data_IF_008081438195
#
_entry.id   IF_008081438195
#
_cell.length_a   1.000
_cell.length_b   1.000
_cell.length_c   1.000
_cell.angle_alpha   90.00
_cell.angle_beta   90.00
_cell.angle_gamma   90.00
#
_symmetry.space_group_name_H-M   'P 1'
#
loop_
_entity.id
_entity.type
_entity.pdbx_description
1 polymer ?
#
# COMPACT_ATOMS: atom_id res chain seq x y z
N UNK A 1 -10.66 -0.39 7.53
CA UNK A 1 -9.55 -0.04 7.19
C UNK A 1 -7.81 -0.71 7.54
N UNK A 2 -8.43 -1.34 8.71
CA UNK A 2 -7.20 -2.09 9.06
C UNK A 2 -6.68 -3.20 8.70
N UNK A 3 -7.36 -3.94 7.81
CA UNK A 3 -6.67 -4.80 7.12
C UNK A 3 -5.50 -4.40 5.69
N UNK A 4 -5.71 -3.01 4.96
CA UNK A 4 -5.09 -2.52 4.18
C UNK A 4 -3.66 -2.26 4.09
N UNK A 5 -3.84 -1.64 5.99
CA UNK A 5 -2.21 -1.24 6.51
C UNK A 5 -1.56 -2.68 6.78
N UNK A 6 -2.57 -3.53 7.61
CA UNK A 6 -1.29 -4.67 7.57
C UNK A 6 -0.58 -5.50 6.76
N UNK A 7 -1.61 -5.53 5.50
CA UNK A 7 -1.38 -6.17 4.78
C UNK A 7 0.07 -5.58 3.83
N UNK A 8 -0.04 -3.90 3.67
CA UNK A 8 1.41 -3.30 3.49
C UNK A 8 2.33 -2.95 4.35
N UNK A 9 2.16 -3.31 5.68
CA UNK A 9 3.40 -3.94 6.80
C UNK A 9 3.98 -4.95 5.98
N UNK A 10 3.08 -6.22 5.90
CA UNK A 10 3.70 -7.39 5.61
C UNK A 10 4.64 -7.70 4.54
N UNK A 11 3.64 -6.64 3.30
CA UNK A 11 4.37 -6.94 1.78
C UNK A 11 5.71 -6.09 1.92
N UNK A 12 6.31 -4.85 2.53
CA UNK A 12 7.49 -4.06 3.25
C UNK A 12 8.42 -5.27 3.48
N UNK A 13 8.29 -5.85 4.90
CA UNK A 13 8.96 -6.10 5.82
C UNK A 13 8.81 -8.02 4.87
N UNK A 14 8.26 -8.35 4.55
CA UNK A 14 8.55 -10.25 3.35
C UNK A 14 9.60 -9.46 2.31
N UNK A 15 9.78 -8.56 1.83
CA UNK A 15 9.98 -7.96 0.66
C UNK A 15 11.27 -7.56 1.10
N UNK A 16 12.13 -6.70 2.09
CA UNK A 16 13.15 -6.72 2.48
C UNK A 16 13.36 -8.01 3.42
N UNK A 17 13.05 -9.15 4.02
CA UNK A 17 13.63 -9.74 4.81
C UNK A 17 13.76 -10.89 3.75
N UNK A 18 13.48 -11.05 2.16
CA UNK A 18 13.57 -12.07 1.21
C UNK A 18 14.93 -11.49 0.48
N UNK A 19 15.05 -10.08 -0.03
CA UNK A 19 16.32 -9.45 -0.29
C UNK A 19 17.28 -9.65 1.08
N UNK A 20 16.88 -9.40 2.53
CA UNK A 20 18.47 -9.86 3.12
C UNK A 20 19.00 -11.34 3.63
N UNK A 21 18.22 -11.84 3.05
CA UNK A 21 18.07 -13.69 2.90
C UNK A 21 18.86 -13.97 1.69
N UNK A 22 18.83 -13.01 0.65
CA UNK A 22 19.25 -13.59 -0.88
C UNK A 22 20.82 -12.99 -0.61
N UNK A 23 20.76 -11.92 0.47
CA UNK A 23 22.31 -11.17 0.56
C UNK A 23 23.16 -12.06 1.41
N UNK A 24 22.67 -12.67 2.59
CA UNK A 24 23.02 -13.93 3.48
C UNK A 24 23.27 -15.12 2.96
N UNK A 25 22.77 -15.61 1.90
CA UNK A 25 23.41 -16.80 0.84
C UNK A 25 24.79 -16.27 0.15
N UNK A 26 24.49 -15.08 -0.82
CA UNK A 26 25.41 -14.39 -1.38
C UNK A 26 26.88 -14.38 -0.74
N UNK A 27 26.51 -13.51 0.58
CA UNK A 27 27.62 -13.24 1.48
C UNK A 27 28.49 -15.18 2.51
N UNK A 28 27.41 -16.05 2.31
CA UNK A 28 27.80 -17.28 2.69
C UNK A 28 28.45 -18.24 1.65
N UNK A 29 28.38 -17.59 0.53
CA UNK A 29 29.13 -18.44 -0.48
C UNK A 29 29.96 -17.29 -1.30
N UNK A 30 30.09 -16.22 -0.63
CA UNK A 30 31.57 -15.28 -1.66
C UNK A 30 32.61 -14.93 -0.19
N UNK A 31 31.90 -14.94 0.81
CA UNK A 31 32.58 -14.06 2.15
C UNK A 31 32.34 -14.94 3.22
N UNK A 32 32.60 -15.84 3.21
CA UNK A 32 32.00 -16.64 4.70
C UNK A 32 32.81 -16.17 6.07
N UNK A 33 33.95 -15.72 5.83
CA UNK A 33 34.71 -14.92 6.73
C UNK A 33 33.67 -13.83 7.92
N UNK A 34 33.35 -13.30 7.26
CA UNK A 34 31.91 -12.17 7.17
C UNK A 34 31.09 -12.61 8.68
N UNK A 35 30.86 -13.61 8.62
CA UNK A 35 29.97 -14.46 9.90
C UNK A 35 30.70 -14.85 10.72
N UNK A 36 31.94 -14.74 11.13
CA UNK A 36 32.87 -14.79 12.32
C UNK A 36 32.85 -13.34 13.16
N UNK A 37 32.81 -12.28 12.59
CA UNK A 37 32.94 -11.20 13.13
C UNK A 37 31.63 -11.37 14.60
N UNK A 38 30.81 -11.86 14.23
CA UNK A 38 29.12 -11.89 14.54
C UNK A 38 28.56 -10.42 14.50
N UNK A 39 28.89 -9.21 13.74
CA UNK A 39 28.28 -8.29 13.54
C UNK A 39 27.49 -8.75 12.52
N UNK A 40 27.38 -8.59 11.25
CA UNK A 40 26.75 -9.09 10.07
C UNK A 40 25.55 -10.65 10.30
N UNK A 41 26.11 -11.51 11.35
CA UNK A 41 24.88 -12.52 11.92
C UNK A 41 23.89 -11.96 12.42
N UNK A 42 24.22 -11.16 13.47
CA UNK A 42 23.40 -10.33 14.31
C UNK A 42 22.51 -9.29 13.80
N UNK A 43 23.49 -8.39 12.38
CA UNK A 43 22.19 -7.60 11.75
C UNK A 43 21.26 -8.32 11.50
N UNK A 44 21.62 -9.53 10.30
CA UNK A 44 20.85 -10.51 9.62
C UNK A 44 19.79 -10.90 10.44
N UNK A 45 20.54 -11.48 11.45
CA UNK A 45 19.30 -12.24 12.24
C UNK A 45 18.40 -11.18 12.81
N UNK A 46 18.78 -10.17 13.26
CA UNK A 46 18.16 -8.86 13.73
C UNK A 46 16.70 -8.49 12.71
N UNK A 47 17.08 -8.64 11.24
CA UNK A 47 16.09 -8.19 10.31
C UNK A 47 15.41 -9.33 10.28
N UNK A 48 15.97 -10.46 10.23
CA UNK A 48 14.58 -11.44 9.86
C UNK A 48 13.85 -11.88 11.28
N UNK A 49 14.56 -11.66 12.46
CA UNK A 49 13.91 -11.52 13.46
C UNK A 49 12.73 -10.91 13.87
N UNK A 50 12.97 -9.33 13.42
CA UNK A 50 11.72 -8.26 13.57
C UNK A 50 10.97 -8.72 12.40
N UNK A 51 10.97 -9.07 11.19
CA UNK A 51 10.27 -9.69 10.50
C UNK A 51 9.22 -10.67 10.65
N UNK A 52 9.27 -11.81 11.57
CA UNK A 52 8.95 -13.05 12.62
C UNK A 52 8.17 -11.71 13.30
N UNK A 53 8.57 -10.86 13.94
CA UNK A 53 7.99 -10.62 15.14
C UNK A 53 7.09 -9.37 14.17
N UNK A 54 6.83 -9.20 13.46
CA UNK A 54 6.06 -8.12 12.61
C UNK A 54 5.09 -9.08 12.01
N UNK A 55 5.35 -10.49 11.55
CA UNK A 55 4.24 -11.21 11.45
C UNK A 55 3.00 -11.88 12.19
N UNK A 56 3.92 -12.05 13.08
CA UNK A 56 2.80 -12.50 14.14
C UNK A 56 2.25 -11.58 14.98
N UNK A 57 2.68 -10.22 14.92
CA UNK A 57 2.54 -9.14 16.09
C UNK A 57 0.98 -8.82 15.87
N UNK A 58 -0.24 -8.84 16.92
CA UNK A 58 -1.47 -8.21 16.10
C UNK A 58 -1.84 -6.62 15.91
N UNK A 59 -1.41 -6.21 14.73
CA UNK A 59 -1.31 -5.02 14.45
C UNK A 59 -2.76 -4.54 14.35
N UNK A 60 -4.17 -4.99 14.69
CA UNK A 60 -5.23 -4.19 14.64
C UNK A 60 -5.26 -4.15 16.34
N UNK A 61 -4.69 -4.26 17.04
CA UNK A 61 -4.66 -4.05 18.33
C UNK A 61 -3.97 -2.98 18.53
N UNK A 62 -3.08 -2.44 18.19
CA UNK A 62 -1.66 -1.37 18.21
C UNK A 62 -1.60 -0.29 17.57
N UNK A 63 -1.37 0.78 18.74
CA UNK A 63 -1.68 2.29 17.98
C UNK A 63 -0.59 2.58 16.81
N UNK A 64 -0.60 3.49 16.52
CA UNK A 64 0.34 3.67 15.22
C UNK A 64 1.71 3.63 15.21
N UNK A 65 2.10 4.29 16.83
CA UNK A 65 3.37 5.10 16.75
C UNK A 65 4.40 3.35 17.13
N UNK A 66 4.09 2.59 17.68
CA UNK A 66 4.23 0.83 17.54
C UNK A 66 4.87 0.52 16.35
N UNK A 67 3.87 1.06 15.11
CA UNK A 67 4.13 0.68 14.05
C UNK A 67 5.60 1.62 12.93
N UNK A 68 6.10 3.03 13.95
CA UNK A 68 6.49 3.82 13.54
C UNK A 68 8.24 2.99 14.05
N UNK A 69 8.78 2.31 15.25
CA UNK A 69 9.37 1.81 15.50
C UNK A 69 9.98 0.46 14.44
N UNK A 70 9.56 0.09 13.73
CA UNK A 70 9.62 -1.55 12.81
C UNK A 70 10.93 -0.65 11.86
N UNK A 71 10.57 0.35 10.77
CA UNK A 71 11.69 0.88 10.16
C UNK A 71 12.87 1.37 11.13
N UNK A 72 12.82 2.13 12.07
CA UNK A 72 14.16 2.26 12.99
C UNK A 72 14.48 1.33 13.15
N UNK A 73 14.06 0.13 14.08
CA UNK A 73 14.94 -1.01 14.23
C UNK A 73 15.22 -1.60 13.00
N UNK A 74 14.62 -2.03 12.02
CA UNK A 74 15.39 -2.44 10.32
C UNK A 74 16.91 -1.48 10.36
N UNK A 75 16.46 0.44 10.34
CA UNK A 75 17.69 1.06 10.03
C UNK A 75 18.86 0.63 11.42
N UNK A 76 18.67 0.29 12.41
CA UNK A 76 19.77 -0.34 13.10
C UNK A 76 20.37 -1.46 12.89
N UNK A 77 19.30 -2.58 12.63
CA UNK A 77 20.01 -4.23 12.40
C UNK A 77 21.27 -3.89 11.19
N UNK A 78 19.94 -3.13 9.92
CA UNK A 78 21.42 -2.67 8.75
C UNK A 78 22.22 -2.22 9.01
N UNK A 79 22.42 -1.04 9.90
CA UNK A 79 23.64 -0.68 10.15
C UNK A 79 24.78 -1.37 10.86
N UNK A 80 24.22 -1.90 11.95
CA UNK A 80 25.18 -3.53 12.59
C UNK A 80 25.55 -4.58 11.60
N UNK A 81 25.04 -4.96 10.67
CA UNK A 81 24.63 -5.61 9.88
C UNK A 81 26.10 -4.91 8.20
N UNK A 82 26.21 -3.69 8.64
CA UNK A 82 27.10 -2.86 7.63
C UNK A 82 28.83 -2.59 8.59
N UNK A 83 28.41 -3.19 10.02
CA UNK A 83 29.39 -2.48 10.14
C UNK A 83 30.84 -2.60 10.14
N UNK A 84 30.82 -4.47 9.87
CA UNK A 84 32.42 -4.71 9.28
C UNK A 84 32.07 -5.67 7.84
N UNK A 85 31.07 -5.00 7.35
CA UNK A 85 30.79 -5.32 6.00
C UNK A 85 31.27 -4.36 4.59
N UNK A 86 32.75 -4.76 4.54
CA UNK A 86 33.54 -4.16 3.97
C UNK A 86 33.45 -4.18 1.83
N UNK A 87 31.87 -3.61 2.42
CA UNK A 87 31.04 -3.86 0.45
C UNK A 87 29.77 -3.07 1.15
N UNK A 88 29.81 -2.40 0.24
CA UNK A 88 28.28 -1.50 -0.35
C UNK A 88 27.08 -1.92 -0.01
N UNK A 89 26.49 -2.47 1.10
CA UNK A 89 25.24 -2.56 1.39
C UNK A 89 23.90 -1.67 1.64
N UNK A 90 24.72 -0.41 1.65
CA UNK A 90 23.95 0.76 1.93
C UNK A 90 22.25 1.32 1.65
N UNK A 91 22.74 0.42 -0.01
CA UNK A 91 21.09 0.40 -0.46
C UNK A 91 20.18 0.01 0.30
N UNK A 92 20.10 -1.03 1.04
CA UNK A 92 19.17 -2.18 2.13
C UNK A 92 18.26 -0.68 2.32
N UNK A 93 19.22 0.18 3.01
CA UNK A 93 18.61 1.15 3.75
C UNK A 93 17.43 1.93 2.46
N UNK A 94 17.93 1.89 1.84
CA UNK A 94 16.63 2.02 0.66
C UNK A 94 14.76 1.39 1.21
N UNK A 95 14.61 0.37 1.73
CA UNK A 95 13.32 -0.09 2.20
C UNK A 95 13.11 0.38 3.45
N UNK A 96 13.50 0.65 4.10
CA UNK A 96 13.13 1.25 5.64
C UNK A 96 12.80 2.93 5.08
N UNK A 97 13.74 3.52 4.58
CA UNK A 97 13.52 4.95 3.77
C UNK A 97 12.32 4.71 3.13
N UNK A 98 12.30 4.25 2.14
CA UNK A 98 10.75 4.35 1.45
C UNK A 98 9.47 3.69 2.27
N UNK A 99 9.97 3.33 3.32
CA UNK A 99 8.42 2.68 3.93
C UNK A 99 7.93 4.43 5.00
N UNK A 100 9.46 4.85 5.51
CA UNK A 100 9.46 5.66 5.98
C UNK A 100 8.74 7.28 5.40
N UNK A 101 8.86 7.14 4.31
CA UNK A 101 8.53 8.17 3.02
C UNK A 101 7.05 8.11 2.84
N UNK A 102 6.68 6.84 2.49
CA UNK A 102 5.45 6.27 2.35
C UNK A 102 4.09 6.64 3.47
N UNK A 103 4.75 6.65 4.75
CA UNK A 103 3.39 6.39 5.22
C UNK A 103 3.43 7.61 6.70
N UNK A 104 4.64 7.87 7.18
CA UNK A 104 4.96 8.55 8.01
C UNK A 104 4.62 10.30 8.08
N UNK A 105 5.39 10.99 9.04
CA UNK A 105 5.69 12.32 9.12
C UNK A 105 7.26 12.93 8.57
N UNK A 106 7.12 13.96 8.10
CA UNK A 106 8.39 14.62 7.92
C UNK A 106 9.34 14.58 9.08
N UNK A 107 9.07 14.51 9.73
CA UNK A 107 10.17 14.37 10.88
C UNK A 107 10.52 12.97 11.27
N UNK A 108 9.90 11.79 10.95
CA UNK A 108 9.83 10.41 10.86
C UNK A 108 11.13 10.07 9.98
N UNK A 109 10.62 10.99 8.92
CA UNK A 109 11.76 10.66 7.79
C UNK A 109 13.09 11.59 8.30
N UNK A 110 13.20 12.90 8.63
CA UNK A 110 14.32 13.35 9.33
C UNK A 110 15.03 12.19 10.33
N UNK A 111 14.48 12.08 11.27
CA UNK A 111 14.95 10.96 11.89
C UNK A 111 15.86 9.57 12.12
N UNK A 112 14.76 9.22 10.83
CA UNK A 112 15.58 8.03 9.95
C UNK A 112 16.99 7.92 8.73
N UNK A 113 16.05 9.25 8.47
CA UNK A 113 17.77 9.20 7.17
C UNK A 113 18.70 10.06 7.66
N UNK A 114 18.88 11.25 9.12
CA UNK A 114 19.63 11.45 10.19
C UNK A 114 20.24 10.39 10.52
N UNK A 115 19.51 9.55 11.57
CA UNK A 115 20.01 8.42 12.09
C UNK A 115 21.55 7.11 10.93
N UNK A 116 20.17 7.27 9.60
CA UNK A 116 21.50 6.91 8.80
C UNK A 116 23.02 7.19 8.20
N UNK A 117 22.79 8.73 8.50
CA UNK A 117 24.06 9.57 8.13
C UNK A 117 24.76 9.59 9.56
N UNK A 118 23.86 9.24 10.58
CA UNK A 118 24.68 9.36 11.95
C UNK A 118 25.97 8.10 11.80
N UNK A 119 24.93 6.61 11.51
CA UNK A 119 25.54 5.62 11.75
C UNK A 119 27.02 5.40 10.66
N UNK A 120 26.54 6.32 9.51
CA UNK A 120 27.71 6.53 8.37
C UNK A 120 28.48 6.83 8.63
N UNK A 121 28.52 8.06 9.30
CA UNK A 121 29.49 8.95 9.79
C UNK A 121 30.50 9.09 11.37
N UNK A 122 29.83 7.78 12.13
CA UNK A 122 30.26 6.58 13.31
C UNK A 122 31.21 6.05 12.58
N UNK A 123 31.08 5.30 11.70
CA UNK A 123 31.60 4.06 10.94
C UNK A 123 32.67 5.23 10.41
N UNK A 124 32.51 5.85 9.50
CA UNK A 124 33.80 6.79 8.90
C UNK A 124 34.84 7.47 10.25
N UNK A 125 34.38 7.50 11.21
CA UNK A 125 35.68 8.44 12.10
C UNK A 125 36.29 7.28 12.96
N UNK A 126 35.59 5.74 12.82
CA UNK A 126 35.72 4.60 13.85
C UNK A 126 37.32 4.02 12.70
N UNK A 127 37.06 3.69 11.24
CA UNK A 127 37.80 3.19 10.37
C UNK A 127 38.62 3.78 9.42
N UNK A 128 38.90 5.30 10.12
CA UNK A 128 39.66 6.30 9.60
C UNK A 128 39.36 6.32 7.69
N UNK A 129 38.47 6.22 7.75
CA UNK A 129 37.51 6.17 6.12
C UNK A 129 38.53 7.07 5.19
N UNK A 130 39.49 6.74 3.74
CA UNK A 130 39.67 7.49 2.92
C UNK A 130 38.82 8.45 2.85
N UNK A 131 39.41 9.42 1.45
CA UNK A 131 38.18 10.19 0.73
C UNK A 131 37.30 9.66 -0.16
N UNK A 132 37.49 8.57 -1.34
CA UNK A 132 36.80 7.94 -2.01
C UNK A 132 35.47 7.39 -1.00
N UNK A 133 35.99 6.84 0.29
CA UNK A 133 35.08 5.84 1.41
C UNK A 133 34.37 7.13 1.52
N UNK A 134 34.17 8.16 2.13
CA UNK A 134 33.80 9.14 2.27
C UNK A 134 33.16 10.07 1.57
N UNK A 135 33.18 10.21 0.48
CA UNK A 135 32.48 10.69 -0.97
C UNK A 135 31.46 9.33 -1.25
N UNK A 136 31.41 8.33 -1.43
CA UNK A 136 30.69 7.09 -1.30
C UNK A 136 29.40 7.32 -0.19
N UNK A 137 30.11 7.81 1.15
CA UNK A 137 28.88 7.75 2.33
C UNK A 137 27.96 9.15 1.95
N UNK A 138 28.69 9.73 1.32
CA UNK A 138 27.82 11.24 1.23
C UNK A 138 26.84 11.22 0.40
N UNK A 139 27.57 9.93 -1.23
CA UNK A 139 26.32 10.27 -2.47
C UNK A 139 25.58 9.33 -2.36
N UNK A 140 26.03 7.91 -1.12
CA UNK A 140 24.83 6.93 -0.80
C UNK A 140 23.51 7.90 0.63
N UNK A 141 24.45 8.58 1.21
CA UNK A 141 23.36 8.93 2.10
C UNK A 141 22.40 10.11 1.06
N UNK A 142 23.06 11.38 0.32
CA UNK A 142 21.97 12.22 -0.37
C UNK A 142 21.32 11.16 -1.13
N UNK A 143 21.65 10.46 -1.88
CA UNK A 143 20.46 9.17 -2.55
C UNK A 143 19.39 8.56 -1.91
N UNK A 144 19.60 8.32 -1.00
CA UNK A 144 18.60 8.15 0.13
C UNK A 144 17.86 9.07 0.77
N UNK A 145 18.55 10.31 1.36
CA UNK A 145 17.51 11.34 1.35
C UNK A 145 16.68 11.63 0.16
N UNK A 146 17.32 12.07 -0.98
CA UNK A 146 16.07 12.39 -2.07
C UNK A 146 15.56 11.27 -2.17
N UNK A 147 15.56 9.58 -2.40
CA UNK A 147 14.48 8.41 -2.34
C UNK A 147 13.55 8.70 -1.13
N UNK A 148 13.76 9.34 -0.04
CA UNK A 148 12.85 9.56 1.20
C UNK A 148 11.98 10.53 0.66
N UNK A 149 13.07 11.92 -0.10
CA UNK A 149 11.61 12.68 -0.61
C UNK A 149 10.87 12.53 -0.97
N UNK A 150 11.30 12.02 -2.25
CA UNK A 150 10.89 11.33 -3.67
C UNK A 150 9.30 10.75 -3.08
N UNK A 151 10.14 9.97 -2.61
CA UNK A 151 8.56 8.71 -1.83
C UNK A 151 7.67 9.82 -1.30
N UNK A 152 7.67 10.21 -0.31
CA UNK A 152 7.10 11.32 0.45
C UNK A 152 5.79 12.22 -0.69
N UNK A 153 6.68 12.53 -1.11
CA UNK A 153 5.92 13.45 -2.75
C UNK A 153 4.93 12.82 -3.31
N UNK A 154 5.00 11.59 -3.64
CA UNK A 154 4.79 10.88 -4.52
C UNK A 154 3.41 9.52 -3.80
N UNK A 155 3.70 9.75 -2.55
CA UNK A 155 2.70 9.23 -1.28
C UNK A 155 1.60 10.33 -0.94
N UNK A 156 2.13 11.64 -1.08
CA UNK A 156 1.26 12.46 -1.05
C UNK A 156 -0.07 12.94 -2.33
N UNK A 157 0.52 12.75 -3.52
CA UNK A 157 0.21 13.17 -5.04
C UNK A 157 -1.09 11.34 -4.95
N UNK A 158 -0.57 10.77 -4.73
CA UNK A 158 -1.27 9.49 -4.89
C UNK A 158 -3.08 9.53 -3.85
N UNK A 159 -2.28 10.26 -2.49
CA UNK A 159 -3.64 10.05 -1.64
C UNK A 159 -4.36 11.65 -2.31
N UNK A 160 -4.03 12.06 -2.97
CA UNK A 160 -4.73 13.34 -3.39
C UNK A 160 -5.29 13.13 -4.66
N UNK A 161 -4.69 12.14 -5.60
CA UNK A 161 -5.55 11.93 -6.74
C UNK A 161 -6.85 10.72 -6.61
N UNK A 162 -6.65 9.75 -5.78
CA UNK A 162 -7.47 8.59 -5.14
C UNK A 162 -8.94 9.73 -4.47
N UNK A 163 -8.27 10.40 -3.76
CA UNK A 163 -9.38 11.42 -3.21
C UNK A 163 -10.43 12.26 -4.28
N UNK A 164 -9.67 12.71 -5.58
CA UNK A 164 -10.24 13.45 -6.62
C UNK A 164 -11.13 12.29 -7.41
N UNK A 165 -10.63 10.86 -7.49
CA UNK A 165 -11.43 9.70 -8.21
C UNK A 165 -12.79 9.22 -6.87
N UNK A 166 -12.33 9.40 -6.09
CA UNK A 166 -13.62 8.74 -5.10
C UNK A 166 -14.37 10.00 -5.28
N UNK A 167 -14.27 10.78 -5.46
CA UNK A 167 -15.53 12.70 -5.42
C UNK A 167 -16.19 11.90 -6.91
N UNK A 168 -15.49 11.49 -7.75
CA UNK A 168 -15.82 11.41 -9.44
C UNK A 168 -16.86 10.65 -9.66
N UNK A 169 -16.17 9.21 -8.71
CA UNK A 169 -17.07 8.04 -8.63
C UNK A 169 -18.48 8.70 -7.78
N UNK A 170 -18.61 9.13 -6.41
CA UNK A 170 -19.84 9.56 -6.24
C UNK A 170 -20.74 10.26 -6.60
N UNK A 171 -20.63 11.31 -7.34
CA UNK A 171 -20.97 12.05 -8.38
C UNK A 171 -21.60 11.59 -9.75
N UNK A 172 -21.10 10.39 -9.93
CA UNK A 172 -21.94 9.47 -11.47
C UNK A 172 -22.60 8.57 -10.76
N UNK A 173 -22.60 8.57 -9.55
CA UNK A 173 -23.35 7.49 -8.83
C UNK A 173 -24.87 8.07 -8.52
N UNK A 174 -24.46 9.77 -8.03
CA UNK A 174 -25.70 10.32 -7.48
C UNK A 174 -26.36 10.75 -8.99
N UNK A 175 -25.54 10.99 -10.14
CA UNK A 175 -26.02 11.06 -11.31
C UNK A 175 -27.00 10.09 -11.81
N UNK A 176 -26.93 9.25 -11.44
CA UNK A 176 -27.22 7.60 -12.20
C UNK A 176 -28.74 6.89 -11.23
N UNK A 177 -28.75 7.66 -9.92
CA UNK A 177 -29.79 7.65 -9.09
C UNK A 177 -30.83 8.82 -9.39
N UNK A 178 -30.02 9.66 -10.29
CA UNK A 178 -31.32 10.56 -10.60
C UNK A 178 -31.72 10.42 -11.99
N UNK A 179 -31.42 9.60 -12.74
CA UNK A 179 -32.00 8.90 -14.39
C UNK A 179 -32.77 8.11 -13.47
N UNK A 180 -32.73 7.12 -12.47
CA UNK A 180 -33.09 6.42 -12.10
C UNK A 180 -34.63 6.68 -11.37
N UNK A 181 -34.61 7.60 -10.77
CA UNK A 181 -35.88 8.56 -10.62
C UNK A 181 -36.86 8.97 -11.30
N UNK A 182 -36.59 8.88 -12.41
CA UNK A 182 -37.27 9.46 -13.74
C UNK A 182 -37.90 8.32 -14.61
N UNK A 183 -37.19 7.38 -14.76
CA UNK A 183 -37.68 6.11 -15.05
C UNK A 183 -39.30 5.70 -13.89
N UNK A 184 -39.48 5.69 -12.95
CA UNK A 184 -40.19 5.56 -12.44
C UNK A 184 -41.41 6.30 -12.51
N UNK A 185 -41.44 7.82 -12.91
CA UNK A 185 -42.81 8.69 -12.54
C UNK A 185 -43.31 9.10 -14.12
N UNK A 186 -42.86 8.11 -15.11
CA UNK A 186 -43.21 7.65 -16.18
C UNK A 186 -44.65 6.24 -16.39
N UNK A 187 -43.88 5.57 -15.39
CA UNK A 187 -44.64 4.26 -15.16
C UNK A 187 -45.90 4.61 -14.11
N UNK A 188 -45.68 5.76 -13.01
CA UNK A 188 -46.57 6.14 -12.15
C UNK A 188 -47.61 6.48 -13.14
N UNK A 189 -47.45 7.50 -13.42
CA UNK A 189 -48.53 8.60 -14.36
C UNK A 189 -49.49 7.69 -15.40
N UNK A 190 -49.04 6.50 -15.85
CA UNK A 190 -50.21 5.31 -16.50
C UNK A 190 -50.49 4.52 -15.76
N UNK A 191 -50.96 4.21 -14.91
CA UNK A 191 -51.44 3.93 -13.85
C UNK A 191 -52.61 4.39 -13.15
N UNK A 192 -52.89 5.92 -13.60
CA UNK A 192 -53.99 6.24 -12.86
C UNK A 192 -55.04 6.98 -13.71
N UNK A 193 -55.27 6.15 -14.76
CA UNK A 193 -55.87 6.26 -16.00
C UNK A 193 -56.53 5.06 -16.28
N UNK A 194 -58.06 5.04 -15.83
CA UNK A 194 -58.80 4.05 -16.19
C UNK A 194 -58.87 4.25 -17.50
N UNK A 195 -58.14 3.98 -18.32
CA UNK A 195 -58.27 2.99 -19.64
C UNK A 195 -56.99 2.13 -20.04
N UNK A 196 -57.78 0.62 -20.31
CA UNK A 196 -57.31 -0.29 -20.70
C UNK A 196 -56.91 0.07 -22.23
N UNK A 197 -55.48 -0.37 -22.42
CA UNK A 197 -54.51 -0.25 -23.77
C UNK A 197 -54.37 -2.30 -24.32
N UNK A 198 -54.92 -2.75 -25.31
CA UNK A 198 -54.73 -3.80 -25.82
C UNK A 198 -53.76 -3.45 -27.37
N UNK A 199 -52.62 -4.35 -26.98
CA UNK A 199 -51.55 -3.89 -28.17
C UNK A 199 -51.65 -4.76 -29.09
N UNK A 200 -52.61 -4.69 -30.07
CA UNK A 200 -52.92 -5.91 -31.32
C UNK A 200 -51.89 -5.36 -32.55
N UNK A 201 -51.61 -6.93 -32.76
CA UNK A 201 -51.07 -6.75 -34.48
C UNK A 201 -51.63 -6.36 -35.50
N UNK A 202 -50.96 -5.93 -36.30
CA UNK A 202 -51.74 -5.33 -37.61
C UNK A 202 -52.43 -6.73 -38.03
N UNK A 203 -52.40 -7.90 -38.11
CA UNK A 203 -52.86 -9.24 -38.19
C UNK A 203 -53.98 -9.57 -37.80
N UNK A 204 -54.10 -8.95 -36.16
CA UNK A 204 -55.49 -9.09 -35.24
C UNK A 204 -54.99 -9.74 -34.24
N UNK A 205 -53.59 -10.27 -33.48
CA UNK A 205 -53.40 -10.75 -32.56
C UNK A 205 -52.69 -10.17 -31.34
N UNK A 206 -53.58 -10.61 -29.99
CA UNK A 206 -52.79 -9.87 -29.05
C UNK A 206 -51.52 -10.37 -28.41
N UNK A 207 -50.63 -8.94 -28.50
CA UNK A 207 -49.43 -8.93 -28.03
C UNK A 207 -49.01 -9.36 -26.92
N UNK A 208 -49.89 -8.36 -25.76
CA UNK A 208 -50.13 -8.12 -24.84
C UNK A 208 -51.25 -7.37 -23.87
N UNK A 209 -51.92 -7.88 -23.32
CA UNK A 209 -52.64 -7.72 -22.15
C UNK A 209 -52.58 -7.10 -21.24
N UNK A 210 -53.41 -5.71 -20.33
CA UNK A 210 -52.62 -5.21 -18.66
C UNK A 210 -53.95 -5.86 -17.94
N UNK A 211 -53.48 -6.34 -16.86
CA UNK A 211 -54.24 -7.15 -15.64
C UNK A 211 -55.30 -6.68 -15.35
N UNK A 212 -55.46 -5.46 -15.80
CA UNK A 212 -57.03 -4.80 -15.33
C UNK A 212 -58.15 -4.92 -16.43
N UNK A 213 -57.71 -5.34 -17.84
CA UNK A 213 -58.35 -5.88 -19.29
C UNK A 213 -59.06 -7.31 -18.37
N UNK A 214 -57.79 -7.55 -18.11
CA UNK A 214 -58.06 -9.49 -17.64
C UNK A 214 -59.17 -9.41 -16.42
N UNK A 215 -59.10 -8.52 -15.72
CA UNK A 215 -59.87 -8.77 -14.13
C UNK A 215 -61.24 -7.94 -14.94
N UNK A 216 -61.56 -6.96 -16.00
CA UNK A 216 -63.04 -6.62 -16.33
C UNK A 216 -63.66 -7.62 -17.62
N UNK A 217 -62.72 -8.11 -18.46
CA UNK A 217 -63.27 -8.93 -19.35
C UNK A 217 -63.85 -10.66 -18.78
N UNK A 218 -62.99 -11.12 -17.25
CA UNK A 218 -63.21 -12.48 -16.44
C UNK A 218 -62.53 -14.02 -17.38
N UNK A 219 -61.53 -13.34 -18.00
CA UNK A 219 -61.21 -14.29 -18.79
C UNK A 219 -60.01 -15.17 -17.86
N UNK A 220 -60.21 -16.65 -17.47
CA UNK A 220 -59.15 -17.19 -17.04
C UNK A 220 -58.08 -16.97 -17.80
N UNK A 221 -56.69 -17.32 -17.01
CA UNK A 221 -55.56 -17.47 -17.84
C UNK A 221 -54.74 -18.51 -18.81
N UNK A 222 -55.85 -19.47 -18.51
CA UNK A 222 -55.51 -20.86 -19.14
C UNK A 222 -56.55 -21.71 -19.74
N UNK A 223 -57.63 -21.38 -20.67
CA UNK A 223 -57.80 -21.93 -21.71
C UNK A 223 -57.31 -21.25 -22.90
#
# INVERSE_FOLDING_TARGET
>A
MTGARTRSIWQSQLLLCAVVLVVVLVMLALQPAQFSTGTFAIGAGGVIGLTVVTLVFPWHRVGRPIVVLVPFLDILAIGVMQWDAGFALDFLWAFPVVWLGSFFSIWAIMLGVGGIGATMLLSAMLTDADSRTMVAYIVAFLSLAFLALATSISARQTRAFKQLLRRQTAKLQDSLHGVSAQRRRVSQMFNALDIGVARLSARGQVLALNETLVRLYGLDPED
#
